data_IF_428806381279
#
_entry.id   IF_428806381279
#
_cell.length_a   1.000
_cell.length_b   1.000
_cell.length_c   1.000
_cell.angle_alpha   90.00
_cell.angle_beta   90.00
_cell.angle_gamma   90.00
#
_symmetry.space_group_name_H-M   'P 1'
#
loop_
_entity.id
_entity.type
_entity.pdbx_description
1 polymer ?
#
# COMPACT_ATOMS: atom_id res chain seq x y z
N UNK A 1 2.29 9.56 -65.26
CA UNK A 1 3.34 10.52 -63.52
C UNK A 1 2.05 11.21 -62.72
N UNK A 2 2.16 11.05 -61.69
CA UNK A 2 0.93 11.99 -61.16
C UNK A 2 -0.04 10.81 -59.90
N UNK A 3 0.67 10.40 -58.97
CA UNK A 3 -0.30 9.62 -57.72
C UNK A 3 -0.59 11.20 -57.03
N UNK A 4 -1.49 10.67 -56.23
CA UNK A 4 -2.47 11.67 -55.10
C UNK A 4 -2.43 10.36 -53.84
N UNK A 5 -1.31 10.19 -52.80
CA UNK A 5 -1.49 10.00 -51.65
C UNK A 5 -2.36 10.57 -50.95
N UNK A 6 -3.47 9.53 -50.19
CA UNK A 6 -4.41 10.07 -49.41
C UNK A 6 -3.70 10.29 -48.04
N UNK A 7 -3.56 10.94 -47.66
CA UNK A 7 -2.75 11.81 -46.73
C UNK A 7 -4.23 11.44 -45.38
N UNK A 8 -4.07 10.60 -44.70
CA UNK A 8 -4.75 10.12 -43.27
C UNK A 8 -3.84 10.60 -42.25
N UNK A 9 -4.27 12.04 -41.71
CA UNK A 9 -3.45 12.38 -40.51
C UNK A 9 -3.97 11.51 -39.46
N UNK A 10 -3.01 11.06 -38.74
CA UNK A 10 -3.54 10.16 -37.53
C UNK A 10 -3.31 11.27 -36.34
N UNK A 11 -4.33 11.85 -35.76
CA UNK A 11 -4.05 12.89 -34.48
C UNK A 11 -4.12 11.89 -32.93
N UNK A 12 -2.52 11.66 -32.96
CA UNK A 12 -2.36 11.38 -31.60
C UNK A 12 -2.32 12.27 -30.60
N UNK A 13 -3.59 12.11 -29.86
CA UNK A 13 -4.05 12.83 -28.93
C UNK A 13 -3.17 12.69 -27.15
N UNK A 14 -2.15 14.00 -27.10
CA UNK A 14 -1.69 13.31 -25.84
C UNK A 14 -2.62 13.73 -24.67
N UNK A 15 -2.77 12.18 -23.75
CA UNK A 15 -3.51 12.66 -22.56
C UNK A 15 -1.95 12.78 -21.47
N UNK A 16 -1.87 14.25 -21.69
CA UNK A 16 -0.31 13.83 -20.28
C UNK A 16 -1.79 14.45 -19.03
N UNK A 17 -2.09 13.45 -18.62
CA UNK A 17 -2.92 13.71 -17.34
C UNK A 17 -1.65 14.21 -15.99
N UNK A 18 -1.98 15.78 -15.69
CA UNK A 18 -1.11 16.03 -14.55
C UNK A 18 -1.47 15.23 -13.39
N UNK A 19 -0.72 14.37 -12.77
CA UNK A 19 -1.60 13.80 -11.36
C UNK A 19 -0.53 14.90 -10.84
N UNK A 20 -1.33 15.80 -9.95
CA UNK A 20 -1.09 15.92 -9.29
C UNK A 20 0.01 15.66 -8.07
N UNK A 21 1.05 15.68 -7.51
CA UNK A 21 1.25 14.73 -6.50
C UNK A 21 0.35 14.76 -5.28
N UNK A 22 0.40 13.99 -4.20
CA UNK A 22 -0.59 14.03 -3.21
C UNK A 22 0.34 14.77 -2.24
N UNK A 23 -0.51 15.37 -1.40
CA UNK A 23 0.30 16.94 -0.46
C UNK A 23 0.41 15.88 1.14
N UNK A 24 1.60 16.07 1.41
CA UNK A 24 1.92 15.27 2.87
C UNK A 24 1.41 16.12 3.71
N UNK A 25 -0.30 15.78 4.43
CA UNK A 25 -0.67 16.61 5.76
C UNK A 25 0.08 16.41 6.96
N UNK A 26 0.60 17.44 7.35
CA UNK A 26 0.95 17.35 8.97
C UNK A 26 0.00 16.72 9.80
N UNK A 27 0.76 15.74 10.64
CA UNK A 27 0.15 15.12 11.87
C UNK A 27 -0.85 16.31 12.63
N UNK A 28 -1.79 16.31 12.62
CA UNK A 28 -2.82 16.44 13.84
C UNK A 28 -1.96 16.71 15.05
N UNK A 29 -2.02 17.97 15.47
CA UNK A 29 -1.22 17.95 16.89
C UNK A 29 -2.18 16.97 17.83
N UNK A 30 -2.06 16.07 18.75
CA UNK A 30 -2.55 15.42 19.72
C UNK A 30 -3.53 16.08 20.60
N UNK A 31 -4.59 16.39 20.93
CA UNK A 31 -5.23 16.93 22.13
C UNK A 31 -4.72 16.34 23.81
N UNK A 32 -5.17 16.67 24.80
CA UNK A 32 -4.47 16.14 25.61
C UNK A 32 -5.17 14.69 25.68
N UNK A 33 -4.32 13.87 26.81
CA UNK A 33 -4.06 12.71 27.13
C UNK A 33 -5.28 11.71 26.42
N UNK A 34 -4.89 11.12 25.19
CA UNK A 34 -5.96 10.10 24.79
C UNK A 34 -6.02 8.88 24.96
N UNK A 35 -7.08 8.22 25.24
CA UNK A 35 -7.12 6.90 25.19
C UNK A 35 -7.32 6.52 24.08
N UNK A 36 -6.13 4.64 24.21
CA UNK A 36 -6.31 4.37 22.92
C UNK A 36 -6.41 2.61 22.69
N UNK A 37 -6.95 2.39 21.77
CA UNK A 37 -6.96 1.26 21.48
C UNK A 37 -5.97 0.99 20.03
N UNK A 38 -5.65 -0.55 20.23
CA UNK A 38 -4.67 -1.39 18.80
C UNK A 38 -5.37 -1.49 18.98
N UNK A 39 -6.28 -2.21 16.80
CA UNK A 39 -6.21 -3.26 16.53
C UNK A 39 -5.64 -3.32 15.33
N UNK A 40 -5.79 -4.96 14.87
CA UNK A 40 -5.10 -5.17 13.73
C UNK A 40 -6.37 -4.40 12.40
N UNK A 41 -5.36 -3.83 11.46
CA UNK A 41 -6.38 -3.36 10.42
C UNK A 41 -7.43 -3.86 10.19
N UNK A 42 -8.65 -3.47 10.07
CA UNK A 42 -9.85 -3.92 9.61
C UNK A 42 -9.31 -4.19 7.77
N UNK A 43 -9.47 -5.68 7.72
CA UNK A 43 -9.18 -6.20 6.42
C UNK A 43 -10.35 -6.06 5.48
N UNK A 44 -10.98 -4.28 5.28
CA UNK A 44 -11.31 -4.18 4.15
C UNK A 44 -10.76 -4.63 2.78
N UNK A 45 -11.32 -6.04 2.16
CA UNK A 45 -10.51 -6.58 1.30
C UNK A 45 -10.12 -5.87 0.31
N UNK A 46 -8.69 -5.21 -0.12
CA UNK A 46 -8.09 -4.25 -0.90
C UNK A 46 -8.66 -5.82 -2.36
N UNK A 47 -9.67 -4.94 -2.96
CA UNK A 47 -10.26 -5.59 -4.22
C UNK A 47 -8.96 -4.66 -5.44
N UNK A 48 -7.86 -5.12 -5.13
CA UNK A 48 -6.61 -4.80 -5.81
C UNK A 48 -5.80 -5.52 -6.62
N UNK A 49 -5.79 -6.71 -7.15
CA UNK A 49 -4.90 -6.92 -8.23
C UNK A 49 -3.04 -7.03 -7.35
N UNK A 50 -2.95 -5.76 -7.22
CA UNK A 50 -1.40 -5.34 -6.66
C UNK A 50 -1.24 -5.51 -5.02
N UNK A 51 -2.20 -5.72 -4.13
CA UNK A 51 -2.22 -5.90 -2.82
C UNK A 51 -2.31 -7.54 -2.43
N UNK A 52 -1.55 -7.68 -1.43
CA UNK A 52 -1.95 -8.94 -0.39
C UNK A 52 -1.48 -9.36 0.64
N UNK A 53 -2.18 -9.86 1.25
CA UNK A 53 -1.79 -9.78 3.00
C UNK A 53 -0.48 -11.34 2.89
N UNK A 54 0.32 -11.27 3.79
CA UNK A 54 1.53 -12.01 3.84
C UNK A 54 1.18 -12.71 5.55
N UNK A 55 0.64 -12.37 6.03
CA UNK A 55 0.69 -13.11 7.80
C UNK A 55 -1.36 -12.99 7.50
N UNK A 56 -1.62 -14.07 8.05
CA UNK A 56 -2.82 -14.30 8.62
C UNK A 56 -3.58 -13.47 9.85
N UNK A 57 -2.69 -12.20 10.28
CA UNK A 57 -3.29 -11.55 11.23
C UNK A 57 -3.58 -9.95 10.60
N UNK A 58 -3.16 -9.93 8.78
CA UNK A 58 -3.30 -8.73 8.72
C UNK A 58 -2.86 -7.62 8.78
N UNK A 59 -1.35 -7.72 8.98
CA UNK A 59 -0.37 -6.64 9.59
C UNK A 59 0.04 -6.47 8.70
N UNK A 60 0.78 -7.54 7.60
CA UNK A 60 2.15 -7.31 6.65
C UNK A 60 1.52 -7.53 5.52
N UNK A 61 1.25 -6.39 4.68
CA UNK A 61 0.99 -5.97 3.36
C UNK A 61 2.05 -5.74 2.30
N UNK A 62 1.63 -6.70 1.16
CA UNK A 62 2.86 -6.63 0.23
C UNK A 62 1.95 -5.66 -0.89
N UNK A 63 2.74 -5.51 -1.71
CA UNK A 63 2.72 -4.98 -3.08
C UNK A 63 3.59 -4.49 -4.30
N UNK A 64 2.97 -4.69 -5.08
CA UNK A 64 3.54 -4.49 -6.11
C UNK A 64 3.42 -2.99 -7.07
N UNK A 65 4.70 -2.49 -7.28
CA UNK A 65 4.31 -0.94 -7.95
C UNK A 65 4.29 -1.96 -9.74
N UNK A 66 3.46 -1.57 -10.23
CA UNK A 66 3.17 -2.53 -11.90
C UNK A 66 4.56 -2.67 -12.36
N UNK A 67 5.16 -3.63 -12.85
CA UNK A 67 6.04 -4.51 -13.56
C UNK A 67 6.42 -3.46 -14.91
N UNK A 68 7.67 -2.78 -14.73
CA UNK A 68 8.20 -2.51 -15.78
C UNK A 68 8.05 -3.02 -17.05
N UNK A 69 7.40 -2.90 -17.80
CA UNK A 69 7.23 -3.80 -19.00
C UNK A 69 6.03 -4.18 -19.65
N UNK A 70 5.21 -4.32 -18.58
CA UNK A 70 3.89 -5.16 -19.24
C UNK A 70 2.56 -3.63 -19.62
N UNK A 71 2.88 -2.93 -19.21
CA UNK A 71 2.17 -1.69 -19.77
C UNK A 71 2.26 -1.39 -21.44
N UNK A 72 3.29 -1.44 -21.66
CA UNK A 72 3.63 -1.29 -23.11
C UNK A 72 2.94 -2.15 -24.09
N UNK A 73 3.16 -3.85 -23.80
CA UNK A 73 1.95 -4.70 -24.52
C UNK A 73 0.55 -4.97 -23.95
N UNK A 74 -0.07 -4.27 -22.87
CA UNK A 74 -1.30 -4.40 -22.05
C UNK A 74 -2.04 -2.73 -23.14
N UNK A 75 -1.14 -1.66 -24.23
CA UNK A 75 -1.33 -1.16 -24.95
C UNK A 75 -1.62 -1.37 -26.19
N UNK A 76 -0.74 -2.19 -26.82
CA UNK A 76 -0.69 -2.74 -27.66
C UNK A 76 -1.61 -4.20 -27.97
N UNK A 77 -2.65 -4.68 -27.45
CA UNK A 77 -3.31 -5.79 -27.76
C UNK A 77 -4.45 -5.19 -26.83
N UNK A 78 -5.18 -3.96 -26.74
CA UNK A 78 -6.11 -3.64 -26.48
C UNK A 78 -6.41 -3.90 -24.53
N UNK A 79 -7.98 -3.82 -25.06
CA UNK A 79 -8.60 -4.34 -23.95
C UNK A 79 -8.31 -5.96 -23.10
N UNK A 80 -7.96 -7.18 -23.96
CA UNK A 80 -7.63 -8.39 -23.74
C UNK A 80 -6.14 -8.32 -23.43
N UNK A 81 -5.00 -7.72 -23.89
CA UNK A 81 -4.01 -7.21 -23.62
C UNK A 81 -4.00 -6.76 -22.38
N UNK A 82 -4.81 -5.48 -21.73
CA UNK A 82 -4.54 -5.02 -20.57
C UNK A 82 -5.20 -5.84 -19.16
N UNK A 83 -6.14 -7.14 -19.86
CA UNK A 83 -7.06 -8.31 -18.63
C UNK A 83 -5.81 -9.04 -18.49
N UNK A 84 -5.55 -9.72 -19.68
CA UNK A 84 -4.13 -10.49 -19.28
C UNK A 84 -3.01 -10.16 -18.69
N UNK A 85 -2.53 -8.88 -18.71
CA UNK A 85 -1.61 -7.84 -17.65
C UNK A 85 -1.83 -8.10 -16.31
N UNK A 86 -3.34 -7.73 -16.07
CA UNK A 86 -3.52 -7.46 -14.78
C UNK A 86 -3.84 -8.98 -13.79
N UNK A 87 -3.67 -9.80 -14.67
CA UNK A 87 -4.12 -11.53 -14.22
C UNK A 87 -2.64 -11.96 -14.13
N UNK A 88 -2.03 -11.65 -15.12
CA UNK A 88 0.00 -12.32 -14.59
C UNK A 88 0.05 -11.54 -13.54
N UNK A 89 -0.13 -9.64 -13.20
CA UNK A 89 0.18 -9.35 -11.72
C UNK A 89 -0.38 -9.82 -10.93
N UNK A 90 -1.71 -10.17 -10.98
CA UNK A 90 -2.17 -11.02 -9.40
C UNK A 90 -1.59 -11.83 -9.07
N UNK A 91 -1.61 -12.95 -10.46
CA UNK A 91 -1.00 -14.11 -9.89
C UNK A 91 0.64 -14.47 -9.54
N UNK A 92 1.82 -13.06 -9.95
CA UNK A 92 2.95 -13.19 -9.49
C UNK A 92 2.65 -12.54 -8.10
N UNK A 93 2.01 -11.60 -8.09
CA UNK A 93 1.67 -11.13 -6.45
C UNK A 93 1.36 -11.68 -5.41
N UNK A 94 0.16 -12.80 -5.87
CA UNK A 94 -0.16 -13.33 -4.64
C UNK A 94 1.01 -14.92 -4.66
N UNK A 95 1.41 -15.37 -5.83
CA UNK A 95 2.90 -16.17 -5.26
C UNK A 95 3.69 -15.54 -4.60
N UNK A 96 4.34 -14.24 -4.84
CA UNK A 96 5.20 -13.82 -4.19
C UNK A 96 5.05 -13.20 -2.51
N UNK A 97 3.41 -13.22 -2.14
CA UNK A 97 3.35 -12.84 -0.80
C UNK A 97 2.96 -14.02 -0.49
N UNK A 98 2.40 -15.07 -0.96
CA UNK A 98 2.70 -16.42 -0.47
C UNK A 98 4.18 -16.68 -0.28
N UNK A 99 5.20 -16.89 -0.81
CA UNK A 99 6.52 -17.45 -0.80
C UNK A 99 7.19 -16.58 1.04
N UNK A 100 6.72 -15.16 0.94
CA UNK A 100 7.09 -14.30 1.97
C UNK A 100 6.66 -14.79 3.38
N UNK A 101 5.27 -15.81 3.48
CA UNK A 101 4.27 -16.28 4.47
C UNK A 101 5.49 -17.30 5.23
N UNK A 102 6.07 -16.46 6.40
CA UNK A 102 6.74 -17.97 7.22
C UNK A 102 8.37 -17.74 7.59
N UNK A 103 8.67 -16.86 6.27
CA UNK A 103 10.15 -16.53 5.92
C UNK A 103 10.37 -14.93 7.01
N UNK A 104 9.32 -14.29 6.73
CA UNK A 104 9.32 -12.76 6.78
C UNK A 104 7.72 -12.92 8.14
N UNK A 105 8.17 -12.97 9.28
CA UNK A 105 7.40 -12.76 10.18
C UNK A 105 7.39 -11.62 11.33
N UNK A 106 7.44 -10.24 10.93
CA UNK A 106 7.79 -9.43 12.21
C UNK A 106 6.20 -9.47 13.10
N UNK A 107 6.43 -9.61 14.32
CA UNK A 107 5.84 -9.06 15.67
C UNK A 107 5.25 -7.87 15.39
N UNK A 108 4.90 -7.18 14.66
CA UNK A 108 3.92 -5.95 14.46
C UNK A 108 3.06 -5.26 15.32
N UNK A 109 2.03 -6.10 15.80
CA UNK A 109 1.37 -5.29 16.87
C UNK A 109 1.94 -5.84 18.10
N UNK A 110 2.81 -6.53 18.73
CA UNK A 110 3.78 -6.58 19.76
C UNK A 110 4.62 -5.51 19.98
N UNK A 111 4.86 -5.67 18.44
CA UNK A 111 6.55 -4.32 18.50
C UNK A 111 5.72 -3.21 18.49
N UNK A 112 4.83 -2.89 18.26
CA UNK A 112 4.09 -1.32 18.37
C UNK A 112 3.61 -1.19 19.54
N UNK A 113 2.79 -2.67 20.16
CA UNK A 113 1.71 -1.97 21.48
C UNK A 113 3.29 -1.62 22.26
N UNK A 114 4.91 -2.17 22.59
CA UNK A 114 5.86 -2.06 23.24
C UNK A 114 6.10 -0.53 23.17
N UNK A 115 6.03 -0.03 21.58
CA UNK A 115 6.55 1.59 21.28
C UNK A 115 5.66 2.38 22.62
N UNK A 116 4.29 2.08 22.45
CA UNK A 116 3.24 2.52 23.40
C UNK A 116 3.65 3.11 24.88
N UNK A 117 4.38 1.65 24.94
CA UNK A 117 4.71 2.13 26.99
C UNK A 117 5.35 3.37 26.81
N UNK A 118 5.86 3.90 26.30
CA UNK A 118 6.90 5.10 25.93
C UNK A 118 6.29 6.46 25.75
N UNK A 119 5.10 6.36 25.71
CA UNK A 119 4.12 7.49 25.13
C UNK A 119 3.56 7.85 26.19
N UNK A 120 3.43 8.62 27.37
CA UNK A 120 2.91 8.83 28.56
C UNK A 120 1.53 9.76 28.60
N UNK A 121 1.86 10.26 27.50
CA UNK A 121 0.49 11.44 26.67
C UNK A 121 -0.93 9.86 26.36
N UNK A 122 -1.01 8.80 26.57
CA UNK A 122 -1.87 7.87 26.16
C UNK A 122 -2.08 6.79 27.03
N UNK A 123 -2.85 6.78 27.16
CA UNK A 123 -3.42 5.61 27.82
C UNK A 123 -4.62 4.57 27.15
N UNK A 124 -4.24 3.01 27.69
CA UNK A 124 -5.22 2.16 27.37
C UNK A 124 -6.81 2.62 27.65
N UNK A 125 -7.16 2.58 26.26
CA UNK A 125 -8.84 2.85 26.94
C UNK A 125 -9.23 1.54 27.08
N UNK A 126 -10.43 2.32 28.17
CA UNK A 126 -11.49 1.36 28.86
C UNK A 126 -12.62 0.88 27.93
N UNK A 127 -13.26 -0.14 28.34
CA UNK A 127 -14.79 -0.13 27.10
C UNK A 127 -15.97 0.75 27.84
N UNK A 128 -15.64 1.61 28.14
CA UNK A 128 -16.60 2.77 28.17
C UNK A 128 -15.91 4.21 27.38
N UNK A 129 -15.00 4.13 27.31
CA UNK A 129 -13.90 5.13 25.97
C UNK A 129 -14.59 5.21 24.84
N UNK A 130 -15.53 6.34 24.32
CA UNK A 130 -16.41 6.25 22.93
C UNK A 130 -15.60 7.05 22.36
N UNK A 131 -14.73 7.37 22.99
CA UNK A 131 -14.23 8.44 21.69
C UNK A 131 -12.44 8.34 21.97
N UNK A 132 -12.19 6.61 22.76
CA UNK A 132 -10.38 6.36 22.12
C UNK A 132 -10.27 6.58 20.84
N UNK A 133 -8.70 6.71 20.86
CA UNK A 133 -8.32 6.54 19.57
C UNK A 133 -8.12 5.14 19.08
N UNK A 134 -7.81 5.14 17.53
CA UNK A 134 -7.52 3.68 17.54
C UNK A 134 -6.78 3.44 16.33
N UNK A 135 -5.34 3.13 16.87
CA UNK A 135 -4.27 2.62 16.18
C UNK A 135 -4.28 1.35 15.37
N UNK A 136 -3.81 1.23 14.08
CA UNK A 136 -3.97 0.11 13.62
C UNK A 136 -2.80 0.14 13.07
N UNK A 137 -1.53 -0.61 13.27
CA UNK A 137 -0.26 -0.37 12.59
C UNK A 137 -0.11 -1.66 11.45
N UNK A 138 0.35 -1.41 10.75
CA UNK A 138 1.07 -2.40 9.58
C UNK A 138 2.45 -1.85 8.96
N UNK A 139 2.99 -3.35 8.69
CA UNK A 139 4.39 -3.47 7.72
C UNK A 139 3.38 -3.08 6.17
N UNK A 140 4.24 -2.73 5.43
CA UNK A 140 3.90 -2.53 3.91
C UNK A 140 5.80 -2.91 3.38
N UNK A 141 5.59 -3.99 2.55
CA UNK A 141 6.30 -4.73 1.89
C UNK A 141 5.81 -4.09 0.28
N UNK A 142 6.85 -3.06 -0.46
CA UNK A 142 6.61 -2.70 -1.62
C UNK A 142 7.67 -2.90 -2.65
N UNK A 143 7.61 -4.16 -3.76
CA UNK A 143 8.22 -4.33 -4.67
C UNK A 143 8.70 -3.37 -5.70
N UNK A 144 9.92 -3.19 -5.81
CA UNK A 144 10.64 -2.26 -6.84
C UNK A 144 11.48 -2.62 -7.93
N UNK A 145 10.79 -2.93 -9.00
CA UNK A 145 11.53 -3.80 -9.98
C UNK A 145 12.03 -5.40 -9.62
N UNK A 146 12.92 -5.73 -10.27
CA UNK A 146 12.72 -7.27 -10.16
C UNK A 146 13.54 -7.86 -8.93
N UNK A 147 14.59 -7.06 -8.31
CA UNK A 147 14.86 -7.86 -6.67
C UNK A 147 14.72 -6.93 -5.48
N UNK A 148 14.11 -5.96 -5.58
CA UNK A 148 14.54 -4.76 -4.58
C UNK A 148 12.98 -4.61 -3.71
N UNK A 149 12.74 -4.61 -2.41
CA UNK A 149 12.00 -4.18 -1.85
C UNK A 149 12.30 -2.53 -0.71
N UNK A 150 11.05 -2.27 -0.61
CA UNK A 150 11.02 -1.01 0.01
C UNK A 150 10.02 -1.39 1.01
N UNK A 151 10.73 -1.23 2.40
CA UNK A 151 9.45 -1.13 3.54
C UNK A 151 9.09 -0.09 4.13
N UNK A 152 7.91 0.13 4.55
CA UNK A 152 6.96 0.58 5.26
C UNK A 152 6.57 0.60 6.22
N UNK A 153 6.28 1.23 7.39
CA UNK A 153 5.94 1.19 8.64
C UNK A 153 4.24 2.07 8.35
N UNK A 154 3.32 1.56 8.16
CA UNK A 154 1.91 2.04 8.05
C UNK A 154 1.27 2.39 8.54
N UNK A 155 0.48 3.34 9.55
CA UNK A 155 -0.05 3.89 11.23
C UNK A 155 -1.56 4.20 10.39
N UNK A 156 -2.81 3.43 10.80
CA UNK A 156 -4.22 3.76 10.43
C UNK A 156 -4.56 4.26 11.77
N UNK A 157 -4.97 5.80 11.68
CA UNK A 157 -5.43 6.40 12.92
C UNK A 157 -7.23 6.36 12.96
N UNK A 158 -8.20 6.20 13.60
CA UNK A 158 -9.24 6.23 13.50
C UNK A 158 -9.72 7.00 14.90
N UNK A 159 -10.63 8.12 15.04
CA UNK A 159 -10.71 8.72 16.13
C UNK A 159 -12.15 9.63 15.16
N UNK A 160 -13.35 8.42 16.40
CA UNK A 160 -15.00 9.05 15.89
C UNK A 160 -15.01 8.58 14.68
N UNK A 161 -16.38 8.93 14.17
CA UNK A 161 -17.07 9.17 12.57
C UNK A 161 -16.91 10.57 12.25
N UNK A 162 -15.92 10.82 11.34
CA UNK A 162 -15.34 10.01 10.08
C UNK A 162 -14.15 10.50 9.90
N UNK A 163 -13.22 10.50 11.03
CA UNK A 163 -11.94 10.85 10.73
C UNK A 163 -11.09 9.94 10.63
N UNK A 164 -10.88 9.22 9.50
CA UNK A 164 -9.70 8.18 9.59
C UNK A 164 -8.14 9.02 8.57
N UNK A 165 -7.60 8.61 9.37
CA UNK A 165 -5.82 8.86 8.78
C UNK A 165 -5.24 8.14 8.82
N UNK A 166 -4.58 8.10 7.90
CA UNK A 166 -3.38 7.31 6.99
C UNK A 166 -2.03 7.46 7.03
N UNK A 167 -1.13 7.10 7.67
CA UNK A 167 0.62 7.93 8.04
C UNK A 167 1.10 6.73 7.18
N UNK A 168 2.42 6.79 6.45
CA UNK A 168 3.22 5.91 5.88
C UNK A 168 4.32 6.54 6.48
N UNK A 169 5.38 6.00 6.62
CA UNK A 169 6.61 6.20 7.08
C UNK A 169 7.63 4.91 6.20
N UNK A 170 8.20 5.58 5.33
CA UNK A 170 9.10 4.15 4.26
C UNK A 170 10.49 4.37 4.94
N UNK A 171 11.07 3.43 5.10
CA UNK A 171 12.80 3.25 5.51
C UNK A 171 13.41 3.57 4.29
N UNK A 172 14.77 4.63 4.28
CA UNK A 172 15.27 5.44 3.03
C UNK A 172 15.94 4.11 2.53
N UNK A 173 16.21 2.91 2.78
CA UNK A 173 17.17 1.82 2.27
C UNK A 173 16.15 0.95 1.37
N UNK A 174 16.94 0.37 0.70
CA UNK A 174 15.94 -0.73 -0.40
C UNK A 174 16.83 -2.02 -0.23
N UNK A 175 15.97 -2.97 0.11
CA UNK A 175 16.30 -4.23 0.84
C UNK A 175 15.93 -5.70 -0.68
N UNK A 176 17.08 -6.53 -0.86
CA UNK A 176 17.29 -7.44 -1.97
C UNK A 176 15.81 -8.49 -1.48
N UNK A 177 15.00 -8.93 -2.25
CA UNK A 177 13.60 -9.71 -1.57
C UNK A 177 13.96 -10.90 -1.32
N UNK A 178 15.29 -11.25 -1.77
CA UNK A 178 15.78 -12.63 -1.56
C UNK A 178 16.62 -12.71 -0.30
N UNK A 179 16.70 -11.39 0.43
CA UNK A 179 17.00 -11.79 2.06
C UNK A 179 16.26 -11.63 3.51
N UNK A 180 14.79 -11.10 2.76
CA UNK A 180 13.85 -11.72 3.59
C UNK A 180 12.82 -12.42 3.66
#
# INVERSE_FOLDING_TARGET
MKGNIIGAGVALSMLCGCVSMPTFQSAKPMGSAHAYRVHAADPKPIENTLYQFVDMDDTVLYHQEAGGGGVALGVLLGPLGAAANAAAIKSRTGKEALSLRGAFTPHVMQDFSATLLYQPELQPARAADASAVTFSPMLELTRMGEDQVRIGARLRVAQGTPQQRDYLYVLPDSYSFAAL
#
